data_IF_841118526482
#
_entry.id   IF_841118526482
#
_cell.length_a   1.000
_cell.length_b   1.000
_cell.length_c   1.000
_cell.angle_alpha   90.00
_cell.angle_beta   90.00
_cell.angle_gamma   90.00
#
_symmetry.space_group_name_H-M   'P 1'
#
loop_
_entity.id
_entity.type
_entity.pdbx_description
1 polymer ?
#
# COMPACT_ATOMS: atom_id res chain seq x y z
N UNK A 1 -27.94 -1.91 -7.73
CA UNK A 1 -27.41 -0.96 -9.09
C UNK A 1 -25.12 -0.24 -8.05
N UNK A 2 -24.58 -0.76 -8.78
CA UNK A 2 -23.29 -0.27 -8.28
C UNK A 2 -23.62 1.29 -8.63
N UNK A 3 -22.91 2.16 -7.49
CA UNK A 3 -22.88 3.34 -7.57
C UNK A 3 -21.31 4.05 -7.32
N UNK A 4 -20.68 5.33 -7.68
CA UNK A 4 -19.34 5.61 -7.37
C UNK A 4 -19.08 5.60 -5.55
N UNK A 5 -20.84 6.08 -5.02
CA UNK A 5 -20.46 5.86 -3.64
C UNK A 5 -20.54 4.44 -3.30
N UNK A 6 -20.80 3.68 -3.51
CA UNK A 6 -20.87 2.32 -2.88
C UNK A 6 -18.97 2.11 -3.57
N UNK A 7 -18.51 2.35 -4.45
CA UNK A 7 -16.98 2.09 -5.09
C UNK A 7 -15.88 2.70 -4.42
N UNK A 8 -16.66 3.99 -3.90
CA UNK A 8 -15.45 5.14 -3.14
C UNK A 8 -15.39 4.17 -1.15
N UNK A 9 -16.60 3.93 -1.34
CA UNK A 9 -16.74 2.71 0.28
C UNK A 9 -16.14 1.89 0.40
N UNK A 10 -16.14 0.91 -0.74
CA UNK A 10 -15.20 -0.75 -0.53
C UNK A 10 -13.80 0.15 -0.85
N UNK A 11 -13.73 0.96 -0.87
CA UNK A 11 -11.66 1.28 -1.61
C UNK A 11 -11.57 1.83 -0.17
N UNK A 12 -12.22 2.38 0.70
CA UNK A 12 -12.32 3.31 1.76
C UNK A 12 -12.08 2.17 3.30
N UNK A 13 -13.06 0.75 2.71
CA UNK A 13 -13.23 0.01 3.97
C UNK A 13 -11.37 -1.35 3.37
N UNK A 14 -11.27 -1.37 2.34
CA UNK A 14 -10.05 -1.91 1.89
C UNK A 14 -9.00 -1.24 2.41
N UNK A 15 -8.74 0.14 2.22
CA UNK A 15 -7.47 0.72 3.00
C UNK A 15 -7.17 0.67 4.53
N UNK A 16 -8.61 0.60 5.14
CA UNK A 16 -8.64 0.59 6.27
C UNK A 16 -8.24 -0.99 7.13
N UNK A 17 -8.69 -1.45 6.22
CA UNK A 17 -8.15 -2.63 6.71
C UNK A 17 -6.54 -3.31 5.94
N UNK A 18 -6.01 -2.48 4.78
CA UNK A 18 -4.72 -3.06 4.82
C UNK A 18 -3.84 -1.99 5.62
N UNK A 19 -4.17 -0.76 6.03
CA UNK A 19 -3.43 -0.09 6.97
C UNK A 19 -3.64 -0.96 8.95
N UNK A 20 -4.57 -1.98 8.96
CA UNK A 20 -4.52 -2.84 10.11
C UNK A 20 -3.66 -3.73 10.01
N UNK A 21 -3.33 -4.47 8.62
CA UNK A 21 -2.78 -5.14 8.01
C UNK A 21 -0.82 -4.81 8.47
N UNK A 22 -1.09 -4.08 8.04
CA UNK A 22 0.33 -3.04 8.02
C UNK A 22 0.86 -3.00 9.67
N UNK A 23 -0.11 -2.34 10.50
CA UNK A 23 -0.07 -2.47 11.59
C UNK A 23 0.50 -3.58 12.58
N UNK A 24 -0.51 -4.73 11.90
CA UNK A 24 0.19 -5.97 12.26
C UNK A 24 1.46 -6.53 12.24
N UNK A 25 1.89 -6.47 10.97
CA UNK A 25 3.13 -6.79 9.91
C UNK A 25 4.32 -5.54 10.85
N UNK A 26 3.88 -5.12 11.15
CA UNK A 26 5.04 -4.05 12.07
C UNK A 26 4.91 -4.71 13.16
N UNK A 27 4.12 -5.21 13.97
CA UNK A 27 4.30 -5.71 15.57
C UNK A 27 4.26 -6.86 15.75
N UNK A 28 4.75 -7.45 14.84
CA UNK A 28 5.10 -9.29 15.19
C UNK A 28 5.98 -10.07 16.39
N UNK A 29 5.26 -10.58 17.23
CA UNK A 29 6.79 -10.94 18.28
C UNK A 29 7.63 -11.40 17.95
N UNK A 30 7.72 -12.24 17.04
CA UNK A 30 9.25 -12.76 16.71
C UNK A 30 9.19 -12.12 15.06
N UNK A 31 10.44 -11.46 14.96
CA UNK A 31 10.83 -10.80 13.59
C UNK A 31 10.65 -11.95 12.30
N UNK A 32 10.11 -11.76 11.32
CA UNK A 32 10.36 -12.28 10.18
C UNK A 32 11.58 -11.70 8.68
N UNK A 33 11.98 -13.18 8.14
CA UNK A 33 13.02 -12.41 7.37
C UNK A 33 12.63 -10.86 6.59
N UNK A 34 11.54 -11.09 5.73
CA UNK A 34 10.74 -10.58 5.25
C UNK A 34 9.30 -9.87 5.68
N UNK A 35 9.77 -9.26 6.78
CA UNK A 35 8.62 -8.39 7.27
C UNK A 35 8.65 -6.98 7.13
N UNK A 36 9.82 -6.36 6.84
CA UNK A 36 10.22 -5.16 6.30
C UNK A 36 9.63 -5.14 4.98
N UNK A 37 9.70 -5.83 4.27
CA UNK A 37 9.27 -6.01 2.33
C UNK A 37 7.98 -6.04 2.82
N UNK A 38 7.16 -7.15 3.17
CA UNK A 38 5.68 -7.03 4.09
C UNK A 38 5.28 -5.81 4.01
N UNK A 39 5.86 -5.20 5.36
CA UNK A 39 5.53 -4.44 5.10
C UNK A 39 5.28 -2.74 4.31
N UNK A 40 6.45 -3.19 3.39
CA UNK A 40 6.51 -1.71 1.99
C UNK A 40 5.42 -2.23 1.45
N UNK A 41 5.26 -3.32 1.36
CA UNK A 41 4.43 -3.70 -0.18
C UNK A 41 2.53 -3.66 0.86
N UNK A 42 2.30 -3.79 1.99
CA UNK A 42 1.18 -3.46 2.33
C UNK A 42 0.82 -2.17 2.44
N UNK A 43 2.17 -0.59 2.74
CA UNK A 43 1.89 0.63 2.82
C UNK A 43 1.58 0.98 1.20
N UNK A 44 2.67 -0.17 0.33
CA UNK A 44 2.30 0.90 -1.13
C UNK A 44 0.82 0.67 -1.66
N UNK A 45 0.46 -0.67 -1.15
CA UNK A 45 -1.13 -1.10 -0.94
C UNK A 45 -2.46 -0.28 -1.03
N UNK A 46 -1.58 0.53 0.26
CA UNK A 46 -3.26 1.34 0.94
C UNK A 46 -2.84 2.83 0.30
N UNK A 47 -1.84 3.43 -0.54
CA UNK A 47 -1.17 3.89 -1.26
C UNK A 47 -1.93 3.56 -2.56
N UNK A 48 -2.09 3.20 -3.34
CA UNK A 48 -2.97 2.54 -4.51
C UNK A 48 -4.03 2.70 -3.85
N UNK A 49 -4.93 2.41 -3.21
CA UNK A 49 -6.23 2.25 -2.90
C UNK A 49 -6.93 3.41 -2.00
N UNK A 50 -5.64 4.55 -2.10
CA UNK A 50 -6.14 5.93 -1.49
C UNK A 50 -5.90 6.26 -3.18
N UNK A 51 -4.91 6.30 -3.46
CA UNK A 51 -5.17 7.02 -5.08
C UNK A 51 -6.47 6.82 -5.80
N UNK A 52 -6.92 5.25 -5.80
CA UNK A 52 -7.94 4.99 -6.48
C UNK A 52 -9.63 5.64 -5.64
N UNK A 53 -9.80 5.51 -4.61
CA UNK A 53 -10.33 6.59 -4.06
C UNK A 53 -10.65 7.78 -4.29
N UNK A 54 -9.11 8.41 -4.51
CA UNK A 54 -9.20 10.04 -4.87
C UNK A 54 -9.78 9.95 -6.67
N UNK A 55 -9.39 9.35 -7.35
CA UNK A 55 -9.65 9.38 -8.68
C UNK A 55 -11.25 9.56 -8.65
N UNK A 56 -11.67 8.48 -7.94
CA UNK A 56 -13.49 8.01 -8.10
C UNK A 56 -14.03 9.35 -7.83
N UNK A 57 -13.37 10.46 -6.94
CA UNK A 57 -13.89 11.72 -6.48
C UNK A 57 -13.12 12.41 -6.91
N UNK A 58 -12.67 12.74 -8.26
CA UNK A 58 -12.12 13.35 -9.34
C UNK A 58 -11.30 13.85 -8.59
N UNK A 59 -10.59 13.76 -7.57
CA UNK A 59 -9.37 14.93 -7.19
C UNK A 59 -7.37 14.04 -7.58
N UNK A 60 -7.72 14.31 -8.54
CA UNK A 60 -6.63 14.12 -9.17
C UNK A 60 -5.16 14.39 -8.91
N UNK A 61 -5.21 15.51 -8.16
CA UNK A 61 -4.06 15.94 -7.52
C UNK A 61 -3.67 15.04 -5.73
N UNK A 62 -4.64 14.71 -5.25
CA UNK A 62 -4.60 13.79 -4.30
C UNK A 62 -4.37 12.61 -5.04
N UNK A 63 -4.53 11.54 -6.01
CA UNK A 63 -4.84 11.01 -6.92
C UNK A 63 -3.20 10.71 -6.99
N UNK A 64 -2.20 11.51 -7.83
CA UNK A 64 -1.14 11.74 -7.76
C UNK A 64 0.01 11.37 -6.62
N UNK A 65 -0.33 12.24 -5.81
CA UNK A 65 0.29 11.87 -4.29
C UNK A 65 0.82 10.79 -4.17
N UNK A 66 -0.45 9.99 -3.94
CA UNK A 66 -0.90 8.98 -3.44
C UNK A 66 0.07 7.81 -4.36
N UNK A 67 -0.29 7.91 -5.85
CA UNK A 67 0.88 6.87 -6.90
C UNK A 67 2.45 7.44 -6.30
N UNK A 68 2.94 8.19 -6.49
CA UNK A 68 4.11 9.06 -6.02
C UNK A 68 4.77 8.03 -4.47
N UNK A 69 3.64 8.31 -3.79
CA UNK A 69 4.01 7.52 -2.73
C UNK A 69 4.23 6.08 -2.73
N UNK A 70 3.33 5.77 -3.35
CA UNK A 70 3.45 3.79 -3.84
C UNK A 70 4.76 3.40 -4.86
N UNK A 71 4.87 4.10 -5.30
CA UNK A 71 6.17 3.91 -6.53
C UNK A 71 7.54 4.39 -5.64
N UNK A 72 7.44 5.01 -5.01
CA UNK A 72 8.65 5.28 -3.98
C UNK A 72 9.19 4.06 -2.64
N UNK A 73 7.47 3.58 -2.18
CA UNK A 73 7.64 1.95 -1.69
C UNK A 73 7.93 0.75 -2.11
N UNK A 74 7.62 1.17 -3.69
CA UNK A 74 7.84 -0.40 -4.74
C UNK A 74 9.18 -0.20 -4.63
N UNK A 75 9.84 0.71 -5.36
CA UNK A 75 10.85 0.78 -5.56
C UNK A 75 11.85 0.39 -4.34
N UNK A 76 11.61 0.77 -2.88
CA UNK A 76 12.13 0.31 -2.13
C UNK A 76 12.35 -1.37 -1.68
N UNK A 77 11.33 -2.04 -1.88
CA UNK A 77 10.93 -3.04 -2.09
C UNK A 77 11.56 -3.69 -3.16
N UNK A 78 11.69 -3.51 -4.31
CA UNK A 78 13.00 -3.77 -5.16
C UNK A 78 14.74 -4.28 -4.92
N UNK A 79 15.31 -2.65 -4.38
CA UNK A 79 15.98 -2.60 -3.62
C UNK A 79 16.42 -3.79 -2.91
N UNK A 80 15.44 -4.12 -1.66
CA UNK A 80 16.06 -4.78 -0.30
C UNK A 80 15.94 -6.01 -1.20
N UNK A 81 14.82 -6.75 -2.15
CA UNK A 81 15.08 -7.81 -2.79
C UNK A 81 16.08 -8.40 -3.35
N UNK A 82 16.38 -6.81 -4.36
CA UNK A 82 17.69 -7.61 -5.44
C UNK A 82 19.00 -7.36 -4.38
N UNK A 83 18.91 -6.71 -3.29
CA UNK A 83 20.29 -6.64 -2.63
C UNK A 83 20.56 -8.69 -1.51
N UNK A 84 19.47 -8.83 -1.12
CA UNK A 84 19.29 -10.32 -0.75
C UNK A 84 19.58 -11.37 -1.52
N UNK A 85 19.17 -11.40 -3.33
CA UNK A 85 19.33 -12.07 -3.95
C UNK A 85 20.66 -12.02 -4.73
N UNK A 86 21.55 -10.86 -4.71
CA UNK A 86 22.82 -10.74 -4.98
C UNK A 86 23.82 -11.13 -3.91
N UNK A 87 23.53 -11.22 -2.51
CA UNK A 87 24.43 -12.04 -1.56
C UNK A 87 24.10 -13.40 -1.51
N UNK A 88 23.14 -14.25 -2.23
CA UNK A 88 22.82 -15.58 -2.56
C UNK A 88 24.08 -16.65 -3.43
#
# INVERSE_FOLDING_TARGET
MNTTSEAVRLLEQALNTTRQATGTIDQLIADHDYQDVASLVSQAAAALLESAAALMQADDAAALEAIEKADDLLDAVYDIIDADLDEG
#
